data_IF_469610306024
#
_entry.id   IF_469610306024
#
_cell.length_a   1.000
_cell.length_b   1.000
_cell.length_c   1.000
_cell.angle_alpha   90.00
_cell.angle_beta   90.00
_cell.angle_gamma   90.00
#
_symmetry.space_group_name_H-M   'P 1'
#
loop_
_entity.id
_entity.type
_entity.pdbx_description
1 polymer ?
#
# COMPACT_ATOMS: atom_id res chain seq x y z
N UNK A 1 9.66 -14.80 -69.77
CA UNK A 1 8.48 -13.30 -68.92
C UNK A 1 7.94 -13.43 -68.10
N UNK A 2 6.86 -14.48 -68.26
CA UNK A 2 5.53 -15.09 -66.72
C UNK A 2 6.18 -15.97 -66.21
N UNK A 3 7.17 -16.89 -66.45
CA UNK A 3 8.05 -17.29 -65.43
C UNK A 3 8.85 -16.56 -64.38
N UNK A 4 9.33 -15.30 -64.77
CA UNK A 4 10.78 -14.59 -63.83
C UNK A 4 9.56 -13.74 -63.41
N UNK A 5 8.55 -13.30 -63.60
CA UNK A 5 6.94 -12.66 -62.64
C UNK A 5 6.69 -13.82 -61.87
N UNK A 6 6.40 -15.01 -62.46
CA UNK A 6 6.22 -16.13 -60.87
C UNK A 6 7.14 -16.02 -59.97
N UNK A 7 7.99 -16.49 -60.60
CA UNK A 7 9.32 -16.77 -59.32
C UNK A 7 9.43 -15.30 -58.33
N UNK A 8 9.44 -14.02 -59.02
CA UNK A 8 9.31 -13.07 -58.35
C UNK A 8 7.92 -12.78 -57.61
N UNK A 9 7.02 -12.89 -57.96
CA UNK A 9 6.44 -12.95 -56.82
C UNK A 9 5.84 -14.36 -55.52
N UNK A 10 6.36 -15.14 -56.49
CA UNK A 10 6.83 -16.30 -55.33
C UNK A 10 7.76 -16.11 -54.00
N UNK A 11 9.31 -14.93 -54.49
CA UNK A 11 9.88 -15.45 -53.80
C UNK A 11 9.50 -13.94 -53.01
N UNK A 12 8.26 -12.74 -53.23
CA UNK A 12 7.73 -11.84 -52.37
C UNK A 12 6.94 -12.34 -51.08
N UNK A 13 6.12 -13.06 -51.71
CA UNK A 13 5.33 -14.28 -50.43
C UNK A 13 5.90 -14.94 -49.75
N UNK A 14 6.64 -16.29 -50.25
CA UNK A 14 7.64 -16.38 -48.68
C UNK A 14 8.58 -15.74 -48.21
N UNK A 15 8.84 -14.37 -48.38
CA UNK A 15 9.59 -13.64 -47.56
C UNK A 15 8.49 -12.64 -46.63
N UNK A 16 7.33 -12.21 -47.29
CA UNK A 16 6.77 -11.75 -46.76
C UNK A 16 6.02 -12.72 -45.48
N UNK A 17 5.81 -14.15 -45.65
CA UNK A 17 5.93 -14.89 -45.12
C UNK A 17 6.83 -15.11 -43.69
N UNK A 18 8.19 -15.20 -44.14
CA UNK A 18 8.57 -15.61 -42.88
C UNK A 18 9.50 -14.08 -41.97
N UNK A 19 9.16 -13.14 -42.45
CA UNK A 19 9.09 -11.58 -42.13
C UNK A 19 7.83 -11.78 -40.81
N UNK A 20 6.67 -11.88 -41.60
CA UNK A 20 5.49 -12.32 -40.58
C UNK A 20 5.74 -12.74 -39.62
N UNK A 21 6.53 -14.00 -39.49
CA UNK A 21 6.53 -15.40 -38.98
C UNK A 21 7.43 -14.79 -37.90
N UNK A 22 9.16 -13.84 -38.25
CA UNK A 22 9.74 -13.78 -36.87
C UNK A 22 9.14 -12.47 -36.39
N UNK A 23 8.20 -11.60 -36.82
CA UNK A 23 7.82 -10.51 -36.01
C UNK A 23 6.80 -10.93 -35.14
N UNK A 24 6.16 -11.87 -35.85
CA UNK A 24 5.19 -12.52 -34.58
C UNK A 24 5.79 -12.99 -33.49
N UNK A 25 7.30 -13.60 -33.66
CA UNK A 25 7.77 -14.28 -32.36
C UNK A 25 8.24 -13.41 -31.45
N UNK A 26 8.88 -12.09 -32.42
CA UNK A 26 9.65 -11.05 -31.44
C UNK A 26 8.25 -10.20 -30.96
N UNK A 27 7.20 -9.91 -31.23
CA UNK A 27 6.14 -9.27 -30.88
C UNK A 27 5.59 -9.75 -29.39
N UNK A 28 5.58 -11.20 -29.06
CA UNK A 28 5.14 -12.46 -28.18
C UNK A 28 6.02 -12.11 -27.37
N UNK A 29 7.88 -11.99 -27.48
CA UNK A 29 8.44 -12.29 -26.36
C UNK A 29 8.73 -10.60 -25.88
N UNK A 30 8.76 -9.61 -26.85
CA UNK A 30 8.47 -8.69 -26.25
C UNK A 30 7.15 -7.90 -24.91
N UNK A 31 6.30 -8.69 -25.87
CA UNK A 31 4.89 -8.69 -24.57
C UNK A 31 5.14 -9.34 -23.58
N UNK A 32 5.46 -10.34 -23.35
CA UNK A 32 5.55 -11.43 -22.28
C UNK A 32 6.78 -10.54 -21.51
N UNK A 33 8.24 -10.24 -22.02
CA UNK A 33 8.24 -9.49 -21.32
C UNK A 33 8.19 -8.49 -20.84
N UNK A 34 7.11 -7.55 -21.37
CA UNK A 34 6.94 -6.21 -21.06
C UNK A 34 5.40 -6.47 -20.02
N UNK A 35 4.89 -7.71 -19.74
CA UNK A 35 3.84 -7.87 -18.32
C UNK A 35 4.66 -8.32 -17.82
N UNK A 36 5.84 -8.57 -17.39
CA UNK A 36 6.85 -9.67 -16.74
C UNK A 36 7.48 -8.47 -15.72
N UNK A 37 7.49 -7.06 -17.14
CA UNK A 37 8.31 -5.59 -16.38
C UNK A 37 7.17 -5.11 -15.22
N UNK A 38 6.37 -5.10 -16.13
CA UNK A 38 5.22 -4.04 -15.63
C UNK A 38 4.42 -4.91 -13.88
N UNK A 39 4.61 -6.15 -14.31
CA UNK A 39 4.34 -7.10 -12.95
C UNK A 39 5.37 -7.05 -11.81
N UNK A 40 6.47 -6.97 -12.14
CA UNK A 40 7.45 -6.80 -11.42
C UNK A 40 7.41 -5.25 -10.94
N UNK A 41 6.94 -4.10 -11.53
CA UNK A 41 7.06 -2.99 -11.08
C UNK A 41 5.61 -2.67 -10.62
N UNK A 42 4.38 -3.26 -10.63
CA UNK A 42 3.24 -3.67 -10.19
C UNK A 42 3.50 -3.99 -8.68
N UNK A 43 4.06 -5.19 -8.70
CA UNK A 43 4.37 -5.99 -7.41
C UNK A 43 5.96 -4.44 -5.94
N UNK A 44 6.14 -4.52 -6.81
CA UNK A 44 7.09 -3.30 -6.58
C UNK A 44 6.99 -2.14 -5.82
N UNK A 45 6.16 -1.17 -6.60
CA UNK A 45 5.43 -0.38 -6.48
C UNK A 45 3.79 -0.51 -5.22
N UNK A 46 3.25 -1.84 -5.71
CA UNK A 46 2.37 -1.89 -4.69
C UNK A 46 3.39 -2.45 -3.47
N UNK A 47 4.16 -3.00 -3.43
CA UNK A 47 4.89 -3.97 -2.08
C UNK A 47 5.23 -2.36 -1.47
N UNK A 48 5.44 -1.56 -1.94
CA UNK A 48 6.54 -0.44 -1.17
C UNK A 48 4.56 0.82 -0.69
N UNK A 49 3.36 0.74 -1.26
CA UNK A 49 2.71 1.52 -0.76
C UNK A 49 1.41 0.64 -0.03
N UNK A 50 1.25 -0.99 -0.44
CA UNK A 50 1.00 -1.95 0.45
C UNK A 50 1.56 -1.85 1.66
N UNK A 51 3.25 -2.10 1.55
CA UNK A 51 3.89 -1.88 2.86
C UNK A 51 3.43 -0.60 4.00
N UNK A 52 3.40 0.27 3.20
CA UNK A 52 2.99 1.89 3.64
C UNK A 52 1.39 1.35 4.69
N UNK A 53 0.54 0.84 3.83
CA UNK A 53 -1.13 0.48 4.25
C UNK A 53 -0.98 -0.85 5.25
N UNK A 54 0.02 -1.66 4.95
CA UNK A 54 -0.22 -2.76 5.94
C UNK A 54 0.60 -2.55 6.70
N UNK A 55 1.80 -1.93 6.53
CA UNK A 55 2.35 -1.45 8.28
C UNK A 55 1.65 -0.44 8.95
N UNK A 56 0.58 0.67 8.77
CA UNK A 56 0.06 1.00 9.08
C UNK A 56 -1.49 0.71 9.52
N UNK A 57 -1.76 -0.63 8.90
CA UNK A 57 -2.45 -1.66 9.85
C UNK A 57 -2.13 -2.50 10.53
N UNK A 58 -1.18 -3.54 10.06
CA UNK A 58 -0.28 -4.17 10.94
C UNK A 58 0.77 -3.65 11.90
N UNK A 59 0.97 -2.48 11.97
CA UNK A 59 2.20 -2.13 12.29
C UNK A 59 1.94 -2.75 14.08
N UNK A 60 0.78 -3.28 15.01
CA UNK A 60 0.74 -3.97 16.23
C UNK A 60 1.68 -5.30 16.01
N UNK A 61 1.50 -5.97 14.79
CA UNK A 61 2.43 -7.04 14.58
C UNK A 61 3.65 -7.10 14.23
N UNK A 62 4.58 -5.64 13.68
CA UNK A 62 5.99 -5.62 13.86
C UNK A 62 6.69 -5.70 15.08
N UNK A 63 7.79 -6.27 14.91
CA UNK A 63 8.47 -6.22 15.99
C UNK A 63 9.31 -5.05 16.52
N UNK A 64 9.30 -3.88 16.12
CA UNK A 64 9.55 -2.37 16.42
C UNK A 64 7.66 -1.97 17.49
N UNK A 65 7.07 -2.38 17.66
CA UNK A 65 5.97 -2.26 18.02
C UNK A 65 6.10 -2.93 19.66
N UNK A 66 6.24 -1.38 20.54
CA UNK A 66 6.58 -1.96 21.87
C UNK A 66 5.07 -1.94 23.25
N UNK A 67 3.74 -2.43 21.82
CA UNK A 67 2.77 -2.64 23.30
C UNK A 67 2.38 -3.53 22.50
N UNK A 68 0.99 -4.48 23.53
CA UNK A 68 0.22 -5.60 22.80
C UNK A 68 -0.47 -5.06 21.96
N UNK A 69 -0.52 -5.71 20.82
CA UNK A 69 -1.68 -5.47 19.88
C UNK A 69 -3.12 -5.27 19.82
N UNK A 70 -3.06 -6.14 20.96
CA UNK A 70 -4.71 -6.44 21.10
C UNK A 70 -5.50 -5.09 22.12
N UNK A 71 -4.57 -4.19 22.66
CA UNK A 71 -4.46 -3.35 23.21
C UNK A 71 -4.69 -1.60 22.25
N UNK A 72 -4.16 -2.20 20.96
CA UNK A 72 -3.77 -0.82 20.18
C UNK A 72 -5.43 -0.68 19.11
N UNK A 73 -5.95 0.58 19.27
CA UNK A 73 -6.82 0.67 18.34
C UNK A 73 -6.38 1.65 17.41
N UNK A 74 -6.69 1.54 15.72
CA UNK A 74 -6.39 2.17 14.61
C UNK A 74 -7.18 3.19 14.58
N UNK A 75 -6.72 4.51 14.27
CA UNK A 75 -7.82 5.89 14.33
C UNK A 75 -7.13 6.29 12.47
N UNK A 76 -5.96 6.30 12.23
CA UNK A 76 -5.54 7.05 10.71
C UNK A 76 -5.30 8.35 11.19
N UNK A 77 -5.90 9.21 11.11
CA UNK A 77 -5.18 10.95 11.50
C UNK A 77 -6.68 11.57 12.29
N UNK A 78 -5.35 12.20 13.03
CA UNK A 78 -4.44 13.23 12.69
C UNK A 78 -2.90 12.05 13.45
N UNK A 79 -3.49 11.53 14.11
CA UNK A 79 -2.65 10.04 14.95
C UNK A 79 -3.09 8.80 14.43
N UNK A 80 -2.12 7.87 13.97
CA UNK A 80 -2.86 6.73 13.60
C UNK A 80 -2.82 5.13 14.36
N UNK A 81 -2.77 5.58 15.54
CA UNK A 81 -3.21 4.51 16.60
C UNK A 81 -3.44 4.98 18.11
N UNK A 82 -4.37 4.61 18.88
CA UNK A 82 -4.43 5.00 20.53
C UNK A 82 -4.29 3.22 20.86
N UNK A 83 -3.28 3.52 21.86
CA UNK A 83 -3.28 2.16 22.80
C UNK A 83 -3.34 2.46 24.46
N UNK A 84 -4.57 1.42 24.98
CA UNK A 84 -5.08 1.07 26.04
C UNK A 84 -3.84 -0.06 26.63
N UNK A 85 -2.69 0.65 26.98
CA UNK A 85 -2.21 -0.28 27.53
C UNK A 85 -2.51 -1.55 29.03
N UNK A 86 -2.57 -2.54 29.33
CA UNK A 86 -2.87 -3.38 30.18
C UNK A 86 -4.68 -3.62 29.45
N UNK A 87 -5.46 -3.22 28.73
CA UNK A 87 -6.63 -3.06 28.72
C UNK A 87 -7.38 -4.57 28.67
N UNK A 88 -6.42 -5.11 27.99
CA UNK A 88 -6.68 -6.66 27.64
C UNK A 88 -6.91 -7.82 28.90
N UNK A 89 -6.02 -7.28 29.39
CA UNK A 89 -5.34 -7.84 31.28
C UNK A 89 -6.29 -7.75 32.21
N UNK A 90 -7.72 -6.32 31.90
CA UNK A 90 -8.91 -5.57 32.61
C UNK A 90 -7.98 -4.48 33.74
N UNK A 91 -6.48 -4.24 33.53
CA UNK A 91 -5.67 -2.98 34.18
C UNK A 91 -5.46 -2.15 33.41
N UNK A 92 -6.23 -1.55 32.83
CA UNK A 92 -6.08 -0.19 31.90
C UNK A 92 -4.95 0.84 32.53
N UNK A 93 -3.53 0.72 32.66
CA UNK A 93 -2.44 1.62 33.15
C UNK A 93 -2.51 3.10 32.49
N UNK A 94 -2.33 2.91 30.83
CA UNK A 94 -2.13 4.42 30.60
C UNK A 94 -2.78 3.76 28.97
N UNK A 95 -3.03 5.72 28.56
CA UNK A 95 -3.45 5.75 27.05
C UNK A 95 -1.88 5.83 26.16
N UNK A 96 -1.46 5.70 25.51
CA UNK A 96 -0.55 6.10 24.53
C UNK A 96 -1.22 6.48 22.77
N UNK A 97 -0.23 7.05 22.25
CA UNK A 97 -1.31 7.95 21.11
C UNK A 97 0.31 7.86 20.38
N UNK A 98 0.07 6.70 18.93
CA UNK A 98 1.13 6.66 18.19
C UNK A 98 1.28 6.99 17.05
N UNK A 99 2.16 7.50 16.12
CA UNK A 99 2.24 8.03 15.02
C UNK A 99 3.22 7.00 14.35
N UNK A 100 2.79 6.23 13.40
CA UNK A 100 4.00 5.58 12.61
C UNK A 100 4.55 6.04 11.06
N UNK A 101 5.66 6.44 10.82
CA UNK A 101 6.51 7.21 10.08
C UNK A 101 7.27 5.93 9.02
N UNK A 102 7.02 5.71 8.60
CA UNK A 102 7.62 4.93 6.92
C UNK A 102 8.83 5.26 6.81
N UNK A 103 10.19 5.03 6.37
CA UNK A 103 11.40 6.07 6.54
C UNK A 103 12.40 6.56 7.25
N UNK A 104 13.53 6.51 7.05
CA UNK A 104 14.12 7.34 7.83
C UNK A 104 14.64 8.26 7.87
N UNK A 105 13.52 9.24 7.51
CA UNK A 105 13.34 10.76 7.53
C UNK A 105 12.37 11.17 7.13
N UNK A 106 11.15 10.49 7.85
CA UNK A 106 9.48 10.44 8.17
C UNK A 106 9.80 11.29 9.50
N UNK A 107 9.23 13.20 9.55
CA UNK A 107 8.80 13.26 10.43
C UNK A 107 7.49 13.57 10.65
N UNK A 108 7.35 14.04 11.98
CA UNK A 108 6.11 14.59 12.48
C UNK A 108 5.48 15.94 11.49
N UNK A 109 4.43 15.88 10.91
CA UNK A 109 3.44 17.36 10.59
C UNK A 109 3.78 18.54 11.24
N UNK A 110 3.50 19.42 10.84
CA UNK A 110 3.37 20.68 12.00
C UNK A 110 2.34 20.47 12.84
N UNK A 111 1.27 20.22 12.10
CA UNK A 111 0.14 19.73 13.02
C UNK A 111 0.13 18.95 13.96
N UNK A 112 0.77 17.73 13.48
CA UNK A 112 0.80 16.70 14.27
C UNK A 112 2.35 16.68 15.45
N UNK A 113 2.89 17.69 15.54
CA UNK A 113 3.90 18.29 16.54
C UNK A 113 2.89 19.10 17.57
N UNK A 114 2.41 19.63 17.34
CA UNK A 114 1.49 20.64 17.99
C UNK A 114 0.30 19.43 19.01
N UNK A 115 -0.33 18.65 18.35
CA UNK A 115 -0.81 17.77 18.48
C UNK A 115 -0.12 16.94 19.82
N UNK A 116 1.09 16.73 19.37
CA UNK A 116 2.24 15.94 20.37
C UNK A 116 2.25 16.55 21.56
N UNK A 117 2.56 18.25 21.60
CA UNK A 117 2.56 18.82 22.54
C UNK A 117 1.40 19.22 23.35
N UNK A 118 -0.15 19.23 22.93
CA UNK A 118 -0.95 19.29 23.69
C UNK A 118 -1.27 17.86 24.28
N UNK A 119 -1.06 16.81 24.05
CA UNK A 119 -0.81 15.57 24.88
C UNK A 119 0.00 15.41 25.98
N UNK A 120 1.20 15.80 25.64
CA UNK A 120 2.55 16.00 26.32
C UNK A 120 2.10 16.71 27.59
N UNK A 121 1.37 17.74 27.81
CA UNK A 121 1.11 18.71 28.26
C UNK A 121 0.04 18.40 29.34
N UNK A 122 -0.41 17.09 28.96
CA UNK A 122 -1.60 16.35 29.65
C UNK A 122 -3.19 16.83 29.63
N UNK A 123 -3.41 17.78 28.28
CA UNK A 123 -4.50 18.44 27.93
C UNK A 123 -5.51 17.29 27.16
N UNK A 124 -5.51 16.09 27.47
CA UNK A 124 -6.49 15.19 27.29
C UNK A 124 -7.68 14.73 28.66
N UNK A 125 -9.06 15.12 27.95
CA UNK A 125 -9.72 14.66 28.64
C UNK A 125 -10.94 13.59 28.13
N UNK A 126 -11.66 13.18 29.44
CA UNK A 126 -12.85 11.82 29.21
C UNK A 126 -14.49 12.39 29.30
N UNK A 127 -14.88 12.62 28.47
CA UNK A 127 -16.38 12.77 28.38
C UNK A 127 -17.07 11.61 27.78
N UNK A 128 -18.52 11.73 28.36
CA UNK A 128 -19.29 10.43 28.15
C UNK A 128 -20.34 11.01 27.56
N UNK A 129 -21.01 10.63 26.31
CA UNK A 129 -22.35 11.10 25.56
C UNK A 129 -23.19 10.30 25.75
N UNK A 130 -24.39 10.82 25.86
CA UNK A 130 -25.17 9.69 25.70
C UNK A 130 -26.73 9.72 24.44
N UNK A 131 -26.44 9.47 23.55
CA UNK A 131 -27.69 9.56 22.94
C UNK A 131 -28.58 8.85 23.15
N UNK A 132 -29.62 9.78 23.60
CA UNK A 132 -31.01 9.17 24.10
C UNK A 132 -31.77 8.67 23.07
N UNK A 133 -32.51 7.76 22.76
CA UNK A 133 -32.94 6.38 21.85
C UNK A 133 -33.47 7.92 20.38
N UNK A 134 -33.42 7.42 19.52
CA UNK A 134 -33.94 7.72 18.50
C UNK A 134 -35.18 7.10 18.29
N UNK A 135 -35.58 7.59 19.03
CA UNK A 135 -37.36 7.45 19.06
C UNK A 135 -37.93 7.30 17.28
N UNK A 136 -37.93 5.80 16.80
CA UNK A 136 -38.53 5.93 15.88
C UNK A 136 -40.06 6.33 16.27
N UNK A 137 -40.48 7.40 15.03
CA UNK A 137 -41.79 7.66 14.86
C UNK A 137 -42.28 6.62 13.46
#
# INVERSE_FOLDING_TARGET
>A
MIIFILGLLLGIILSFLYLRGRLAVQLERWKSEFEERIRQEVLEKSRAVLKGKIGEQLAPLLPMFKHEPADARFLGSPVDYVVFDGYREGEPKRVVFVDIKTGKSAELTPLQRKLKQVIEQGKVSWETVHLGGLESG
#
